data_IF_701486688671
#
_entry.id   IF_701486688671
#
_cell.length_a   1.000
_cell.length_b   1.000
_cell.length_c   1.000
_cell.angle_alpha   90.00
_cell.angle_beta   90.00
_cell.angle_gamma   90.00
#
_symmetry.space_group_name_H-M   'P 1'
#
loop_
_entity.id
_entity.type
_entity.pdbx_description
1 polymer ?
#
# COMPACT_ATOMS: atom_id res chain seq x y z
N UNK A 1 -11.27 -22.45 -2.97
CA UNK A 1 -10.72 -21.14 -3.05
C UNK A 1 -9.97 -20.78 -4.21
N UNK A 2 -10.19 -19.76 -4.85
CA UNK A 2 -9.67 -19.23 -5.82
C UNK A 2 -8.45 -17.71 -5.10
N UNK A 3 -7.72 -18.76 -4.68
CA UNK A 3 -6.56 -17.28 -3.93
C UNK A 3 -5.50 -17.05 -5.03
N UNK A 4 -5.33 -15.42 -5.26
CA UNK A 4 -3.78 -15.39 -5.63
C UNK A 4 -3.02 -15.54 -5.50
N UNK A 5 -2.44 -16.07 -7.09
CA UNK A 5 -0.99 -16.90 -7.08
C UNK A 5 0.10 -15.60 -6.35
N UNK A 6 -0.24 -14.17 -6.85
CA UNK A 6 0.56 -13.75 -6.31
C UNK A 6 0.27 -12.82 -5.22
N UNK A 7 -0.67 -12.87 -4.40
CA UNK A 7 -0.63 -12.40 -3.10
C UNK A 7 -1.10 -13.11 -2.08
N UNK A 8 0.10 -13.83 -1.53
CA UNK A 8 0.20 -14.71 -0.65
C UNK A 8 1.39 -14.71 0.47
N UNK A 9 1.63 -15.14 1.46
CA UNK A 9 2.73 -15.33 2.55
C UNK A 9 3.96 -15.50 1.84
N UNK A 10 4.71 -14.50 2.19
CA UNK A 10 6.25 -14.55 1.66
C UNK A 10 6.29 -13.92 0.31
N UNK A 11 4.96 -13.18 -0.62
CA UNK A 11 5.39 -12.68 -1.68
C UNK A 11 5.87 -11.38 -1.59
N UNK A 12 7.24 -10.77 -2.46
CA UNK A 12 7.56 -10.17 -2.63
C UNK A 12 7.39 -9.51 -4.34
N UNK A 13 7.30 -7.94 -3.86
CA UNK A 13 7.45 -6.89 -5.22
C UNK A 13 8.40 -5.64 -4.57
N UNK A 14 9.19 -5.53 -6.00
CA UNK A 14 9.83 -4.36 -6.14
C UNK A 14 9.29 -3.90 -7.30
N UNK A 15 10.05 -2.35 -7.14
CA UNK A 15 9.82 -1.40 -8.15
C UNK A 15 9.87 0.00 -7.42
N UNK A 16 9.03 0.89 -7.83
CA UNK A 16 9.22 2.68 -7.62
C UNK A 16 8.36 3.27 -6.70
N UNK A 17 9.15 4.19 -5.86
CA UNK A 17 8.11 5.70 -5.45
C UNK A 17 8.55 6.75 -5.95
N UNK A 18 7.79 7.41 -6.58
CA UNK A 18 7.69 8.74 -7.12
C UNK A 18 7.03 9.97 -6.83
N UNK A 19 7.90 11.08 -6.11
CA UNK A 19 7.52 12.55 -5.68
C UNK A 19 7.41 13.25 -6.65
N UNK A 20 6.39 14.65 -6.88
CA UNK A 20 6.32 15.11 -7.52
C UNK A 20 7.28 16.18 -7.98
N UNK A 21 8.80 16.24 -7.27
CA UNK A 21 10.15 16.53 -7.72
C UNK A 21 10.57 15.81 -8.68
N UNK A 22 10.32 14.73 -9.51
CA UNK A 22 10.92 13.83 -10.27
C UNK A 22 11.70 13.02 -9.13
N UNK A 23 12.14 12.91 -7.84
CA UNK A 23 12.56 11.82 -7.25
C UNK A 23 12.19 10.89 -7.00
N UNK A 24 13.26 9.74 -7.83
CA UNK A 24 12.34 8.41 -7.79
C UNK A 24 13.19 7.55 -7.01
N UNK A 25 12.43 6.79 -5.79
CA UNK A 25 13.00 6.15 -4.95
C UNK A 25 12.45 4.55 -5.23
N UNK A 26 14.21 3.70 -4.42
CA UNK A 26 13.16 2.06 -4.53
C UNK A 26 12.75 1.35 -3.61
N UNK A 27 11.95 0.72 -4.21
CA UNK A 27 10.79 0.10 -3.25
C UNK A 27 10.93 -1.64 -3.30
N UNK A 28 10.81 -2.02 -2.38
CA UNK A 28 10.72 -3.48 -1.95
C UNK A 28 9.65 -4.00 -0.57
N UNK A 29 8.62 -4.78 -1.26
CA UNK A 29 7.49 -5.15 -0.03
C UNK A 29 7.68 -6.49 -0.30
N UNK A 30 7.65 -6.80 1.00
CA UNK A 30 7.23 -8.25 1.67
C UNK A 30 6.14 -8.83 2.46
N UNK A 31 5.31 -9.64 1.87
CA UNK A 31 4.05 -9.43 2.39
C UNK A 31 4.44 -11.29 3.38
N UNK A 32 4.28 -10.73 4.45
CA UNK A 32 4.33 -11.70 5.58
C UNK A 32 3.16 -12.68 5.93
N UNK A 33 1.83 -12.04 6.17
CA UNK A 33 0.81 -12.63 6.37
C UNK A 33 -0.59 -12.51 5.39
N UNK A 34 -1.37 -12.49 4.88
CA UNK A 34 -2.46 -12.86 4.24
C UNK A 34 -3.54 -13.13 5.24
N UNK A 35 -5.01 -12.57 5.86
CA UNK A 35 -5.61 -13.32 6.62
C UNK A 35 -7.05 -12.45 5.42
N UNK A 36 -7.38 -13.72 4.79
CA UNK A 36 -8.76 -13.37 3.88
C UNK A 36 -10.07 -13.25 4.87
N UNK A 37 -9.66 -13.59 5.90
CA UNK A 37 -11.20 -14.05 6.73
C UNK A 37 -11.23 -12.57 7.33
N UNK A 38 -10.18 -11.68 7.73
CA UNK A 38 -10.23 -10.35 8.30
C UNK A 38 -10.22 -9.63 7.56
N UNK A 39 -9.79 -9.65 6.14
CA UNK A 39 -10.08 -9.07 5.27
C UNK A 39 -8.68 -7.98 5.50
N UNK A 40 -7.71 -8.52 6.13
CA UNK A 40 -6.39 -8.10 6.20
C UNK A 40 -4.83 -8.58 5.77
N UNK A 41 -3.60 -7.57 5.65
CA UNK A 41 -2.67 -8.68 5.64
C UNK A 41 -1.31 -7.47 6.01
N UNK A 42 -0.44 -8.14 6.31
CA UNK A 42 0.70 -7.16 6.90
C UNK A 42 2.23 -7.42 6.16
N UNK A 43 3.12 -6.43 6.23
CA UNK A 43 4.41 -6.75 5.51
C UNK A 43 5.14 -5.88 6.08
N UNK A 44 6.34 -6.11 5.30
CA UNK A 44 7.71 -4.74 5.37
C UNK A 44 7.67 -4.37 4.25
N UNK A 45 7.78 -2.80 4.60
CA UNK A 45 7.88 -1.91 2.85
C UNK A 45 9.22 -1.22 3.38
N UNK A 46 9.89 -1.56 2.70
CA UNK A 46 11.43 -0.97 2.01
C UNK A 46 11.84 0.25 0.87
N UNK A 47 11.90 1.54 1.59
CA UNK A 47 12.02 2.45 0.89
C UNK A 47 14.30 2.73 0.62
N UNK A 48 14.36 2.96 -0.21
CA UNK A 48 15.97 3.19 -0.52
C UNK A 48 16.06 4.38 -1.20
N UNK A 49 17.16 5.05 -1.03
CA UNK A 49 17.59 6.24 -1.69
C UNK A 49 17.03 7.31 -1.24
N UNK A 50 16.59 7.50 0.29
CA UNK A 50 16.20 8.55 0.94
C UNK A 50 17.20 10.03 1.02
N UNK A 51 18.41 9.41 0.77
CA UNK A 51 19.63 10.66 1.30
C UNK A 51 21.19 10.02 0.63
N UNK A 52 22.05 10.96 -0.30
CA UNK A 52 22.84 10.60 -0.93
C UNK A 52 24.05 9.32 -0.82
N UNK A 53 23.77 8.43 0.33
CA UNK A 53 24.61 7.73 1.08
C UNK A 53 23.74 6.20 1.26
N UNK A 54 23.07 5.56 -0.21
CA UNK A 54 22.31 4.65 0.33
C UNK A 54 21.66 4.05 0.69
N UNK A 55 20.63 5.31 2.12
CA UNK A 55 20.03 4.68 3.21
C UNK A 55 18.56 4.47 2.48
N UNK A 56 18.43 3.42 3.59
CA UNK A 56 17.16 2.70 3.35
C UNK A 56 16.38 2.82 4.22
N UNK A 57 15.01 2.81 4.29
CA UNK A 57 13.90 3.11 5.88
C UNK A 57 13.19 1.55 5.47
N UNK A 58 13.35 0.49 6.40
CA UNK A 58 12.07 0.11 6.18
C UNK A 58 11.24 -0.20 7.61
N UNK A 59 9.92 -0.27 7.20
CA UNK A 59 8.50 -0.06 8.30
C UNK A 59 7.67 -1.47 8.14
N UNK A 60 7.02 -1.84 9.32
CA UNK A 60 6.07 -2.27 9.21
C UNK A 60 5.02 -1.74 8.50
N UNK A 61 3.61 -2.41 8.33
CA UNK A 61 2.50 -1.71 7.49
C UNK A 61 1.67 -2.73 8.04
N UNK A 62 0.27 -2.35 8.01
CA UNK A 62 -0.43 -3.32 8.07
C UNK A 62 -1.79 -2.89 7.05
N UNK A 63 -2.77 -3.64 6.36
CA UNK A 63 -3.13 -3.38 5.38
C UNK A 63 -4.75 -3.75 5.18
N UNK A 64 -5.79 -3.06 5.18
CA UNK A 64 -7.23 -3.13 4.82
C UNK A 64 -7.77 -3.41 3.69
N UNK A 65 -8.27 -4.67 3.56
CA UNK A 65 -8.67 -5.32 2.24
C UNK A 65 -9.85 -4.48 1.84
N UNK A 66 -10.22 -3.81 0.75
CA UNK A 66 -11.35 -3.31 0.02
C UNK A 66 -12.91 -4.08 -0.22
N UNK A 67 -13.20 -4.42 0.81
CA UNK A 67 -14.57 -5.22 0.08
C UNK A 67 -15.84 -5.57 1.14
N UNK A 68 -15.93 -6.48 1.89
CA UNK A 68 -17.27 -6.86 2.63
C UNK A 68 -17.04 -5.75 3.93
N UNK A 69 -15.65 -6.24 4.74
CA UNK A 69 -15.33 -5.68 5.72
C UNK A 69 -14.93 -4.11 5.73
N UNK A 70 -13.88 -4.23 4.80
CA UNK A 70 -13.81 -2.56 4.74
C UNK A 70 -14.16 -2.09 3.60
N UNK A 71 -14.92 -0.80 3.55
CA UNK A 71 -15.73 -0.20 2.11
C UNK A 71 -14.55 0.56 1.55
N UNK A 72 -14.75 1.45 0.68
CA UNK A 72 -14.02 2.43 0.01
C UNK A 72 -13.71 3.43 0.62
N UNK A 73 -15.43 4.12 1.57
CA UNK A 73 -14.47 4.91 2.55
C UNK A 73 -13.72 4.87 3.95
N UNK A 74 -12.74 5.37 3.89
CA UNK A 74 -11.64 5.56 5.11
C UNK A 74 -12.86 6.08 6.31
N UNK A 75 -12.04 5.09 7.23
CA UNK A 75 -13.07 5.36 8.56
C UNK A 75 -12.23 6.20 9.62
N UNK A 76 -11.00 5.97 9.60
CA UNK A 76 -10.17 6.26 10.37
C UNK A 76 -9.64 8.01 10.36
N UNK A 77 -10.66 8.60 11.47
CA UNK A 77 -10.38 10.23 11.37
C UNK A 77 -9.41 11.00 11.32
N UNK A 78 -8.50 10.00 12.02
CA UNK A 78 -6.66 10.37 12.06
C UNK A 78 -6.28 10.35 10.76
N UNK A 79 -6.19 9.35 10.04
CA UNK A 79 -5.72 9.59 8.32
C UNK A 79 -5.83 11.32 8.00
N UNK A 80 -6.94 11.48 8.17
CA UNK A 80 -7.76 12.84 7.65
C UNK A 80 -8.27 12.81 6.36
N UNK A 81 -8.35 11.60 5.65
CA UNK A 81 -9.03 11.25 4.08
C UNK A 81 -10.66 11.52 4.83
N UNK A 82 -10.98 12.50 3.56
CA UNK A 82 -12.61 12.75 3.48
C UNK A 82 -12.63 12.05 2.29
N UNK A 83 -14.37 11.96 1.86
CA UNK A 83 -15.00 11.06 1.18
C UNK A 83 -14.97 11.59 -0.27
N UNK A 84 -14.67 12.91 -0.26
CA UNK A 84 -13.77 13.74 -1.95
C UNK A 84 -12.57 12.70 -1.93
N UNK A 85 -11.98 12.91 -1.21
CA UNK A 85 -10.16 12.21 -0.98
C UNK A 85 -10.06 10.98 -1.65
N UNK A 86 -11.17 10.38 -0.83
CA UNK A 86 -11.36 8.57 -1.37
C UNK A 86 -11.90 8.74 -2.77
N UNK A 87 -12.40 9.53 -2.92
CA UNK A 87 -12.79 9.12 -4.07
C UNK A 87 -11.80 9.61 -5.92
N UNK A 88 -10.97 10.86 -5.30
CA UNK A 88 -9.94 10.86 -6.39
C UNK A 88 -9.15 9.80 -6.06
N UNK A 89 -8.46 9.37 -4.91
CA UNK A 89 -7.93 8.54 -5.28
C UNK A 89 -8.24 6.98 -5.78
N UNK A 90 -8.71 6.41 -5.10
CA UNK A 90 -9.38 5.48 -5.58
C UNK A 90 -10.22 5.24 -7.34
N UNK A 91 -10.49 6.63 -7.85
CA UNK A 91 -10.77 6.68 -9.15
C UNK A 91 -9.43 6.59 -10.18
N UNK A 92 -8.01 7.46 -9.70
CA UNK A 92 -7.48 7.33 -10.37
C UNK A 92 -6.79 5.75 -10.11
N UNK A 93 -7.00 4.90 -9.63
CA UNK A 93 -6.87 3.61 -9.30
C UNK A 93 -7.62 2.81 -9.97
N UNK A 94 -8.12 3.59 -11.22
CA UNK A 94 -8.83 2.63 -12.18
C UNK A 94 -10.56 1.98 -11.37
N UNK A 95 -10.72 2.22 -9.85
CA UNK A 95 -11.83 2.30 -9.27
C UNK A 95 -12.98 2.92 -9.97
N UNK A 96 -14.16 2.40 -10.11
CA UNK A 96 -15.46 2.92 -10.53
C UNK A 96 -15.53 3.23 -12.31
N UNK A 97 -14.11 2.32 -13.00
CA UNK A 97 -14.27 2.75 -14.02
C UNK A 97 -15.94 2.56 -15.44
N UNK A 98 -16.55 1.60 -14.55
CA UNK A 98 -17.81 0.92 -15.20
C UNK A 98 -18.98 1.74 -14.65
N UNK A 99 -18.82 2.72 -13.65
CA UNK A 99 -19.66 3.58 -12.69
C UNK A 99 -20.39 4.72 -13.82
N UNK A 100 -21.57 4.33 -14.69
CA UNK A 100 -22.33 5.39 -15.56
C UNK A 100 -22.14 6.76 -14.42
N UNK A 101 -22.50 6.67 -12.87
CA UNK A 101 -22.93 7.71 -12.38
C UNK A 101 -21.95 7.75 -11.07
N UNK A 102 -21.85 9.05 -10.56
CA UNK A 102 -20.89 9.38 -9.17
C UNK A 102 -22.09 8.72 -8.35
N UNK A 103 -21.70 7.38 -7.29
CA UNK A 103 -22.39 6.97 -5.89
C UNK A 103 -21.68 7.66 -5.05
N UNK A 104 -21.98 7.47 -4.11
CA UNK A 104 -21.88 7.76 -2.39
C UNK A 104 -20.62 6.55 -2.20
N UNK A 105 -19.45 6.63 -1.88
CA UNK A 105 -18.79 5.31 -1.61
C UNK A 105 -19.55 4.65 -0.24
N UNK A 106 -20.29 5.44 0.33
CA UNK A 106 -20.75 4.77 1.77
C UNK A 106 -21.65 3.56 1.40
N UNK A 107 -22.72 4.23 -0.31
CA UNK A 107 -23.58 3.03 -1.22
C UNK A 107 -23.01 2.06 -1.74
N UNK A 108 -21.85 1.89 -2.10
CA UNK A 108 -21.17 0.96 -2.47
C UNK A 108 -21.43 -0.33 -1.65
N UNK A 109 -22.14 -1.67 -2.18
CA UNK A 109 -22.56 -2.44 -1.84
C UNK A 109 -21.22 -3.61 -1.67
N UNK A 110 -20.88 -4.10 -0.41
CA UNK A 110 -20.11 -5.06 -0.01
C UNK A 110 -20.07 -5.82 -1.07
N UNK A 111 -18.44 -6.43 -1.28
CA UNK A 111 -18.63 -7.52 -2.03
C UNK A 111 -17.20 -8.17 -1.73
N UNK A 112 -16.83 -9.69 -2.35
CA UNK A 112 -15.96 -10.43 -2.54
C UNK A 112 -14.76 -10.04 -2.72
N UNK A 113 -13.51 -9.59 -2.58
CA UNK A 113 -12.50 -8.69 -3.16
C UNK A 113 -12.04 -9.96 -4.26
N UNK A 114 -11.69 -10.99 -3.73
CA UNK A 114 -11.12 -12.21 -4.35
C UNK A 114 -11.65 -12.16 -5.61
N UNK A 115 -13.18 -12.69 -6.23
CA UNK A 115 -13.85 -12.66 -6.99
C UNK A 115 -13.53 -11.61 -8.21
N UNK A 116 -12.98 -10.69 -8.12
CA UNK A 116 -12.52 -9.78 -9.05
C UNK A 116 -11.10 -9.14 -9.71
N UNK A 117 -11.11 -8.98 -10.95
CA UNK A 117 -9.57 -8.96 -11.14
C UNK A 117 -9.06 -8.01 -10.69
N UNK A 118 -8.86 -6.84 -9.66
CA UNK A 118 -8.74 -5.80 -9.29
C UNK A 118 -8.89 -6.07 -7.99
N UNK A 119 -7.74 -6.24 -6.51
CA UNK A 119 -7.92 -6.29 -4.91
C UNK A 119 -7.73 -4.72 -4.65
N UNK A 120 -8.55 -3.97 -3.96
CA UNK A 120 -7.73 -2.85 -4.00
C UNK A 120 -7.59 -2.67 -1.78
N UNK A 121 -6.73 -2.14 -1.71
CA UNK A 121 -6.23 -1.67 -0.43
C UNK A 121 -5.99 -0.80 0.57
N UNK A 122 -5.79 -0.07 1.28
CA UNK A 122 -5.53 0.46 1.81
C UNK A 122 -4.55 0.16 3.22
N UNK A 123 -2.83 1.01 2.95
CA UNK A 123 -1.60 0.39 3.23
C UNK A 123 -1.39 1.48 4.60
N UNK A 124 -1.08 1.26 5.59
CA UNK A 124 -0.30 1.33 6.67
C UNK A 124 0.34 1.42 7.35
N UNK A 125 1.75 2.03 7.41
CA UNK A 125 2.67 1.88 7.71
C UNK A 125 2.87 1.91 9.52
N UNK A 126 3.29 1.38 10.43
CA UNK A 126 2.83 1.54 11.95
C UNK A 126 4.41 1.27 13.03
N UNK A 127 5.45 0.89 11.79
CA UNK A 127 6.76 0.77 13.12
C UNK A 127 7.61 0.86 12.03
N UNK A 128 8.73 1.52 12.61
CA UNK A 128 10.23 1.11 11.72
C UNK A 128 10.67 0.18 12.53
N UNK A 129 11.72 -0.70 11.64
CA UNK A 129 12.41 -1.93 11.90
C UNK A 129 13.97 -1.06 12.00
N UNK A 130 14.37 -0.30 10.99
CA UNK A 130 15.45 -0.27 11.06
C UNK A 130 16.65 0.47 12.46
N UNK A 131 17.30 0.52 12.75
CA UNK A 131 17.83 1.31 14.33
C UNK A 131 18.09 1.96 13.96
N UNK A 132 17.61 2.89 15.11
CA UNK A 132 17.19 4.12 15.70
C UNK A 132 18.81 5.15 15.52
N UNK A 133 19.82 4.22 15.54
CA UNK A 133 21.12 4.88 15.70
C UNK A 133 21.42 5.85 14.16
N UNK A 134 20.83 5.36 13.44
CA UNK A 134 21.09 5.93 11.66
C UNK A 134 20.11 7.17 11.57
N UNK A 135 19.05 7.29 11.89
CA UNK A 135 18.07 8.00 11.74
C UNK A 135 17.68 9.36 12.72
N UNK A 136 17.89 8.75 13.96
CA UNK A 136 17.97 10.09 15.20
C UNK A 136 19.17 10.67 14.79
N UNK A 137 20.65 10.38 14.79
CA UNK A 137 21.84 11.14 14.47
C UNK A 137 21.89 12.16 13.52
N UNK A 138 20.80 12.38 12.74
CA UNK A 138 20.17 13.65 11.92
C UNK A 138 18.31 13.86 11.69
N UNK A 139 17.48 13.36 12.74
CA UNK A 139 16.82 14.10 13.07
C UNK A 139 17.03 15.34 14.19
N UNK A 140 18.12 15.03 14.98
CA UNK A 140 18.55 16.14 15.67
C UNK A 140 18.89 17.44 15.16
N UNK A 141 19.31 17.61 13.79
CA UNK A 141 19.83 18.39 12.90
C UNK A 141 19.84 19.32 11.75
N UNK A 142 18.74 17.74 11.20
CA UNK A 142 18.06 18.54 9.63
C UNK A 142 16.39 17.96 10.38
N UNK A 143 15.64 18.64 9.54
CA UNK A 143 14.16 18.60 8.32
C UNK A 143 14.42 17.40 7.90
N UNK A 144 14.66 16.57 8.32
CA UNK A 144 14.06 15.17 7.11
C UNK A 144 12.82 14.65 7.09
N UNK A 145 12.73 15.25 5.72
CA UNK A 145 11.10 15.26 4.86
C UNK A 145 10.76 13.91 4.62
N UNK A 146 11.14 12.88 5.69
CA UNK A 146 10.67 11.41 5.35
C UNK A 146 9.45 10.91 6.71
N UNK A 147 8.67 11.36 6.26
CA UNK A 147 7.19 11.22 7.32
C UNK A 147 6.32 9.65 6.70
N UNK A 148 6.10 9.10 7.93
CA UNK A 148 5.80 7.96 7.02
C UNK A 148 4.15 7.93 8.40
N UNK A 149 3.44 8.76 8.35
CA UNK A 149 2.19 9.66 9.55
C UNK A 149 0.95 8.93 8.27
N UNK A 150 1.42 8.97 7.01
CA UNK A 150 0.25 8.82 6.16
C UNK A 150 -0.16 7.28 6.00
N UNK A 151 -0.98 7.13 4.68
CA UNK A 151 -1.10 5.92 4.66
C UNK A 151 -1.28 5.71 2.78
N UNK A 152 -1.48 4.73 2.13
CA UNK A 152 -1.13 4.38 1.00
C UNK A 152 -2.60 3.91 0.50
N UNK A 153 -3.34 4.34 -0.49
CA UNK A 153 -4.35 3.64 -1.74
C UNK A 153 -3.81 3.17 -2.91
N UNK A 154 -4.07 1.58 -2.67
CA UNK A 154 -3.38 0.67 -3.49
C UNK A 154 -4.48 -0.63 -4.80
N UNK A 155 -3.90 -0.80 -5.95
CA UNK A 155 -5.11 -1.32 -5.78
C UNK A 155 -3.85 -2.77 -6.83
N UNK A 156 -3.97 -3.84 -6.38
CA UNK A 156 -3.23 -4.93 -6.76
C UNK A 156 -4.02 -5.64 -7.77
N UNK A 157 -3.54 -5.80 -9.29
CA UNK A 157 -4.10 -6.62 -10.21
C UNK A 157 -3.68 -8.53 -10.06
N UNK A 158 -5.05 -9.20 -9.84
CA UNK A 158 -4.99 -10.47 -9.39
C UNK A 158 -4.17 -11.18 -10.53
N UNK A 159 -4.24 -10.68 -12.28
CA UNK A 159 -3.93 -11.20 -13.25
C UNK A 159 -2.63 -11.16 -13.25
N UNK A 160 -1.56 -10.14 -12.95
CA UNK A 160 -0.32 -9.88 -13.40
C UNK A 160 0.46 -9.38 -12.44
N UNK A 161 -0.12 -9.60 -11.33
CA UNK A 161 0.61 -9.65 -9.82
C UNK A 161 1.15 -7.89 -9.29
N UNK A 162 0.52 -6.70 -10.03
CA UNK A 162 1.13 -5.77 -10.14
C UNK A 162 0.66 -4.88 -9.15
N UNK A 163 1.15 -4.01 -8.32
CA UNK A 163 0.50 -3.45 -7.62
C UNK A 163 0.76 -1.97 -7.99
N UNK A 164 0.00 -1.06 -8.25
CA UNK A 164 -0.09 0.69 -7.85
C UNK A 164 -0.52 1.16 -7.02
N UNK A 165 -0.47 2.31 -6.74
CA UNK A 165 -0.81 3.14 -5.35
C UNK A 165 -0.45 4.31 -5.67
N UNK A 166 -1.16 5.07 -4.42
CA UNK A 166 -0.71 6.58 -4.33
C UNK A 166 -0.95 6.64 -2.72
N UNK A 167 0.60 7.48 -2.10
CA UNK A 167 0.40 7.77 -1.32
C UNK A 167 -0.42 8.76 -0.69
N UNK A 168 -0.52 9.14 0.44
CA UNK A 168 -1.79 10.17 0.92
C UNK A 168 -1.38 10.55 2.31
N UNK A 169 -1.52 11.92 2.69
CA UNK A 169 -1.53 12.15 4.36
C UNK A 169 -1.83 13.79 3.98
N UNK A 170 -2.64 14.17 4.90
CA UNK A 170 -3.80 15.26 5.17
C UNK A 170 -3.13 16.50 4.99
N UNK A 171 -1.90 16.64 5.43
CA UNK A 171 -1.12 17.88 5.31
C UNK A 171 -0.53 18.17 3.82
N UNK A 172 -0.42 17.45 2.92
CA UNK A 172 0.45 17.47 1.45
C UNK A 172 -0.90 17.13 0.60
N UNK A 173 -1.37 18.04 -0.32
CA UNK A 173 -2.09 17.37 -1.72
C UNK A 173 -1.15 17.03 -2.55
N UNK A 174 -0.65 15.92 -2.62
CA UNK A 174 0.71 15.49 -3.82
C UNK A 174 0.71 14.24 -4.18
N UNK A 175 0.03 13.58 -5.16
CA UNK A 175 -0.14 11.80 -5.36
C UNK A 175 1.32 11.40 -5.94
N UNK A 176 1.69 11.20 -4.76
CA UNK A 176 3.32 10.67 -4.76
C UNK A 176 3.01 9.04 -5.09
N UNK A 177 3.04 8.35 -5.93
CA UNK A 177 2.59 7.28 -6.68
C UNK A 177 3.53 6.05 -6.95
N UNK A 178 3.06 5.38 -6.39
CA UNK A 178 3.58 3.76 -5.79
C UNK A 178 3.99 2.92 -7.28
N UNK A 179 4.61 1.76 -7.31
CA UNK A 179 4.19 0.90 -8.58
C UNK A 179 5.39 -0.37 -8.27
N UNK A 180 5.12 -1.26 -8.71
CA UNK A 180 5.64 -2.59 -7.45
C UNK A 180 5.62 -3.31 -8.39
N UNK A 181 6.18 -4.48 -9.14
CA UNK A 181 6.35 -5.75 -9.96
C UNK A 181 6.48 -6.89 -8.91
N UNK A 182 5.60 -8.31 -9.63
CA UNK A 182 6.14 -9.22 -8.49
C UNK A 182 7.42 -9.48 -8.77
N UNK A 183 8.11 -10.14 -7.75
CA UNK A 183 9.34 -10.91 -8.03
C UNK A 183 9.49 -12.03 -7.81
N UNK A 184 9.23 -12.86 -9.43
CA UNK A 184 9.38 -13.79 -9.65
C UNK A 184 11.18 -14.80 -9.55
N UNK A 185 11.37 -15.26 -8.24
CA UNK A 185 12.31 -15.88 -8.06
C UNK A 185 11.79 -17.27 -7.74
N UNK A 186 12.90 -18.25 -7.78
CA UNK A 186 12.41 -19.41 -7.73
C UNK A 186 12.59 -19.93 -5.78
N UNK A 187 11.20 -19.49 -5.29
CA UNK A 187 11.01 -19.71 -4.25
C UNK A 187 10.59 -20.95 -3.97
N UNK A 188 11.00 -21.65 -2.67
CA UNK A 188 10.71 -22.66 -1.84
C UNK A 188 8.76 -22.83 -2.12
N UNK A 189 8.55 -24.02 -2.13
CA UNK A 189 7.28 -24.36 -2.19
C UNK A 189 6.37 -23.84 -1.02
N UNK A 190 5.28 -23.09 -1.46
CA UNK A 190 4.05 -22.69 -0.25
C UNK A 190 4.18 -23.51 0.32
N UNK A 191 3.83 -23.26 1.90
CA UNK A 191 3.63 -24.96 2.75
C UNK A 191 2.81 -23.57 3.91
N UNK A 192 1.81 -24.22 3.42
CA UNK A 192 0.43 -23.75 4.57
C UNK A 192 0.24 -24.73 5.76
N UNK A 193 0.37 -24.23 6.88
CA UNK A 193 0.52 -24.95 8.09
C UNK A 193 -1.07 -25.67 8.79
N UNK A 194 -1.61 -26.42 8.76
CA UNK A 194 -3.19 -26.17 9.33
C UNK A 194 -3.55 -26.83 10.56
#
# INVERSE_FOLDING_TARGET
>A
MFESSFLRNGAQFHGIQKSDGNKTFDVSVTVLHVNMEQSMLCGFFKISGLSGNNSSLTTYFEAEIIGDKFGFLTKWPEWGASESTDYKHWKRLGAFQYAKRKVPLRRIKPYDPWKKGTIYMRWKELAMLDKVNDFQFRSRNSSSDVSFEGFYYIAFSQRTGRISGYYYHYKFDHFQYLELDPVVNRMFPILEFQ
#
